data_IF_489109158239
#
_entry.id   IF_489109158239
#
_cell.length_a   1.000
_cell.length_b   1.000
_cell.length_c   1.000
_cell.angle_alpha   90.00
_cell.angle_beta   90.00
_cell.angle_gamma   90.00
#
_symmetry.space_group_name_H-M   'P 1'
#
loop_
_entity.id
_entity.type
_entity.pdbx_description
1 polymer ?
#
# COMPACT_ATOMS: atom_id res chain seq x y z
N UNK A 1 18.94 2.99 10.09
CA UNK A 1 19.94 1.46 9.77
C UNK A 1 20.32 1.26 8.46
N UNK A 2 20.67 1.07 7.53
CA UNK A 2 20.58 0.79 6.18
C UNK A 2 20.06 -0.55 5.71
N UNK A 3 20.47 -1.20 6.46
CA UNK A 3 20.16 -2.97 6.09
C UNK A 3 19.59 -3.71 7.72
N UNK A 4 18.35 -4.28 7.60
CA UNK A 4 18.87 -5.35 8.44
C UNK A 4 18.83 -6.94 8.46
N UNK A 5 19.15 -7.67 8.72
CA UNK A 5 19.25 -9.34 8.89
C UNK A 5 17.64 -10.11 9.39
N UNK A 6 17.30 -10.90 8.67
CA UNK A 6 15.81 -11.36 8.85
C UNK A 6 16.31 -12.75 9.76
N UNK A 7 15.57 -13.13 10.33
CA UNK A 7 15.02 -14.77 10.99
C UNK A 7 16.02 -15.78 9.91
N UNK A 8 15.61 -15.76 8.67
CA UNK A 8 16.57 -16.37 8.06
C UNK A 8 17.64 -16.14 6.90
N UNK A 9 18.09 -15.16 7.53
CA UNK A 9 19.34 -14.73 6.97
C UNK A 9 19.37 -13.69 5.86
N UNK A 10 18.36 -13.25 5.10
CA UNK A 10 17.92 -12.13 4.19
C UNK A 10 18.29 -11.29 4.54
N UNK A 11 18.92 -9.79 3.42
CA UNK A 11 18.91 -8.70 3.96
C UNK A 11 17.85 -7.72 2.93
N UNK A 12 17.66 -7.07 4.39
CA UNK A 12 16.27 -5.55 4.10
C UNK A 12 17.07 -4.26 4.18
N UNK A 13 16.69 -4.13 3.06
CA UNK A 13 16.97 -2.24 3.00
C UNK A 13 15.92 -1.35 3.94
N UNK A 14 16.06 -0.91 4.83
CA UNK A 14 15.34 0.09 5.55
C UNK A 14 15.52 1.67 5.80
N UNK A 15 14.95 2.37 5.67
CA UNK A 15 15.01 3.95 5.67
C UNK A 15 13.86 4.05 6.91
N UNK A 16 14.67 4.88 7.80
CA UNK A 16 13.97 5.14 9.44
C UNK A 16 14.52 7.03 9.42
N UNK A 17 13.33 7.40 9.32
CA UNK A 17 13.13 9.12 9.40
C UNK A 17 12.81 9.80 10.42
N UNK A 18 12.50 10.82 10.82
CA UNK A 18 12.04 11.59 11.77
C UNK A 18 12.10 10.77 13.01
N UNK A 19 11.58 11.21 14.17
CA UNK A 19 11.29 10.69 15.53
C UNK A 19 10.03 10.62 15.97
N UNK A 20 9.48 9.93 16.86
CA UNK A 20 8.08 9.84 17.62
C UNK A 20 7.79 8.74 17.57
N UNK A 21 6.27 8.54 17.75
CA UNK A 21 5.74 7.51 17.44
C UNK A 21 6.02 6.63 15.59
N UNK A 22 5.73 5.48 16.38
CA UNK A 22 6.48 5.05 14.84
C UNK A 22 5.07 4.58 13.46
N UNK A 23 5.57 5.15 12.62
CA UNK A 23 4.77 4.94 11.57
C UNK A 23 5.20 4.16 10.51
N UNK A 24 4.90 2.69 9.81
CA UNK A 24 5.65 1.62 9.05
C UNK A 24 4.71 1.35 7.74
N UNK A 25 5.44 1.97 6.89
CA UNK A 25 5.17 1.85 5.59
C UNK A 25 5.45 0.93 4.78
N UNK A 26 4.53 0.21 4.52
CA UNK A 26 5.31 -1.16 3.82
C UNK A 26 4.07 -0.83 2.11
N UNK A 27 5.02 -1.37 0.88
CA UNK A 27 4.99 -0.83 -0.33
C UNK A 27 4.26 -1.93 -0.95
N UNK A 28 3.65 -1.67 -2.25
CA UNK A 28 3.01 -2.04 -3.40
C UNK A 28 4.02 -3.43 -4.45
N UNK A 29 2.98 -3.95 -4.44
CA UNK A 29 4.14 -4.45 -5.78
C UNK A 29 3.92 -3.81 -6.93
N UNK A 30 5.05 -3.60 -8.32
CA UNK A 30 6.24 -4.26 -7.94
C UNK A 30 7.45 -3.35 -7.52
N UNK A 31 6.88 -2.30 -6.46
CA UNK A 31 7.81 -1.38 -6.38
C UNK A 31 8.98 -1.33 -5.01
N UNK A 32 9.16 -0.07 -4.25
CA UNK A 32 10.19 -0.61 -3.28
C UNK A 32 9.43 0.36 -2.41
N UNK A 33 10.39 0.94 -1.15
CA UNK A 33 10.32 1.55 0.03
C UNK A 33 9.90 3.70 -0.58
N UNK A 34 10.80 3.04 -2.23
CA UNK A 34 10.72 4.88 -2.27
C UNK A 34 9.55 5.24 -3.11
N UNK A 35 8.55 4.75 -2.85
CA UNK A 35 7.21 4.63 -3.43
C UNK A 35 6.31 5.63 -2.21
N UNK A 36 6.79 5.72 -1.58
CA UNK A 36 6.40 6.39 0.02
C UNK A 36 7.24 7.65 0.48
N UNK A 37 8.35 7.67 -0.46
CA UNK A 37 8.96 9.33 0.29
C UNK A 37 8.38 10.23 0.25
N UNK A 38 7.62 10.83 -0.56
CA UNK A 38 6.53 12.38 -0.32
C UNK A 38 5.68 12.20 0.99
N UNK A 39 5.42 11.07 1.11
CA UNK A 39 4.11 10.50 2.10
C UNK A 39 5.57 10.38 3.69
N UNK A 40 6.44 10.14 3.37
CA UNK A 40 7.46 9.53 4.80
C UNK A 40 8.25 10.86 4.91
N UNK A 41 8.22 11.68 4.29
CA UNK A 41 8.79 13.19 4.32
C UNK A 41 7.55 13.77 5.26
N UNK A 42 6.61 13.84 4.67
CA UNK A 42 5.64 14.49 4.89
C UNK A 42 5.36 14.13 6.82
N UNK A 43 5.00 12.88 6.65
CA UNK A 43 4.97 12.58 8.27
C UNK A 43 5.94 12.63 9.01
N UNK A 44 7.10 12.42 8.63
CA UNK A 44 8.51 12.57 9.53
C UNK A 44 8.86 14.22 10.22
N UNK A 45 8.34 14.89 8.83
CA UNK A 45 8.35 16.64 9.39
C UNK A 45 7.26 16.90 10.55
N UNK A 46 6.17 16.36 10.25
CA UNK A 46 5.28 16.08 11.42
C UNK A 46 5.19 15.90 12.92
N UNK A 47 6.22 15.18 12.73
CA UNK A 47 6.97 14.43 14.34
C UNK A 47 6.54 12.75 14.44
N UNK A 48 6.30 12.17 13.35
CA UNK A 48 6.52 11.08 13.03
C UNK A 48 7.81 9.99 13.35
N UNK A 49 8.18 9.09 13.78
CA UNK A 49 9.29 8.23 13.21
C UNK A 49 8.77 6.94 12.18
N UNK A 50 9.70 7.97 11.28
CA UNK A 50 8.65 6.61 9.49
C UNK A 50 9.65 5.60 9.74
N UNK A 51 9.20 4.67 9.49
CA UNK A 51 9.95 3.41 9.17
C UNK A 51 9.38 2.62 7.90
N UNK A 52 10.20 2.63 6.59
CA UNK A 52 9.82 1.98 4.99
C UNK A 52 11.06 1.10 4.74
N UNK A 53 10.51 -0.13 4.48
CA UNK A 53 11.65 -1.60 4.15
C UNK A 53 11.33 -1.68 2.91
N UNK A 54 12.15 -1.85 2.19
CA UNK A 54 11.95 -3.14 0.83
C UNK A 54 12.11 -4.61 1.50
N UNK A 55 10.49 -5.02 0.42
CA UNK A 55 10.27 -6.48 0.64
C UNK A 55 11.38 -7.09 -0.07
N UNK A 56 11.87 -8.27 0.75
CA UNK A 56 12.54 -9.13 0.04
C UNK A 56 12.63 -9.07 -1.38
N UNK A 57 13.31 -9.29 -2.73
CA UNK A 57 13.53 -9.20 -4.00
C UNK A 57 13.03 -7.71 -4.94
N UNK A 58 12.80 -6.73 -3.92
CA UNK A 58 12.58 -5.30 -4.42
C UNK A 58 13.53 -4.67 -3.78
N UNK A 59 13.31 -3.53 -4.41
CA UNK A 59 14.66 -2.32 -4.12
C UNK A 59 15.67 -3.02 -4.29
N UNK A 60 16.12 -2.42 -2.71
CA UNK A 60 17.56 -3.02 -2.18
C UNK A 60 17.88 -4.53 -1.61
N UNK A 61 16.27 -4.65 -1.81
CA UNK A 61 16.44 -5.82 -0.24
C UNK A 61 17.20 -7.24 -1.38
N UNK A 62 17.76 -8.40 -0.50
CA UNK A 62 18.75 -9.12 -1.12
C UNK A 62 17.43 -9.85 -1.93
N UNK A 63 17.92 -10.75 -2.96
CA UNK A 63 16.73 -11.30 -4.08
C UNK A 63 16.82 -13.22 -3.74
N UNK A 64 16.44 -13.35 -2.68
CA UNK A 64 16.39 -14.77 -1.93
C UNK A 64 15.19 -15.67 -3.12
N UNK A 65 15.78 -16.64 -3.47
CA UNK A 65 15.17 -17.95 -4.25
C UNK A 65 13.77 -18.14 -3.64
N UNK A 66 13.13 -18.27 -2.46
CA UNK A 66 12.09 -18.27 -1.58
C UNK A 66 11.56 -17.20 -0.68
N UNK A 67 10.16 -17.54 -0.33
CA UNK A 67 9.63 -16.95 0.93
C UNK A 67 8.61 -15.67 0.70
N UNK A 68 8.37 -15.74 -0.78
CA UNK A 68 7.30 -14.75 -1.19
C UNK A 68 5.69 -14.90 -0.63
N UNK A 69 5.77 -15.92 -0.26
CA UNK A 69 4.19 -16.02 0.55
C UNK A 69 4.27 -14.63 1.59
N UNK A 70 2.52 -14.78 2.14
CA UNK A 70 2.36 -14.14 3.38
C UNK A 70 2.83 -14.22 4.51
N UNK A 71 3.13 -15.15 4.84
CA UNK A 71 3.68 -15.91 6.39
C UNK A 71 5.21 -15.22 6.23
N UNK A 72 6.07 -15.65 5.26
CA UNK A 72 7.31 -15.30 5.41
C UNK A 72 7.44 -13.94 5.12
N UNK A 73 6.78 -13.01 4.94
CA UNK A 73 6.29 -11.62 4.34
C UNK A 73 6.20 -11.10 5.77
N UNK A 74 5.03 -11.22 6.47
CA UNK A 74 4.81 -10.97 7.55
C UNK A 74 5.80 -11.20 9.03
N UNK A 75 6.23 -12.33 8.29
CA UNK A 75 7.71 -12.77 9.15
C UNK A 75 8.79 -11.55 9.22
N UNK A 76 8.91 -10.95 7.85
CA UNK A 76 10.48 -10.07 7.37
C UNK A 76 9.90 -8.62 8.72
N UNK A 77 8.30 -8.32 8.43
CA UNK A 77 7.59 -7.54 8.86
C UNK A 77 8.19 -7.45 10.51
N UNK A 78 7.85 -8.46 11.15
CA UNK A 78 8.01 -8.72 12.21
C UNK A 78 9.88 -8.11 13.04
N UNK A 79 10.86 -9.30 11.85
CA UNK A 79 12.28 -8.91 12.44
C UNK A 79 12.56 -7.32 11.62
N UNK A 80 11.77 -6.51 11.00
CA UNK A 80 12.03 -4.74 10.52
C UNK A 80 11.43 -4.59 11.75
N UNK A 81 10.50 -4.48 12.70
CA UNK A 81 9.66 -4.09 14.04
C UNK A 81 10.86 -4.30 15.03
N UNK A 82 11.31 -5.43 15.01
CA UNK A 82 12.68 -5.77 16.31
C UNK A 82 13.68 -5.19 16.06
N UNK A 83 14.26 -5.49 14.73
CA UNK A 83 15.47 -4.81 14.67
C UNK A 83 15.83 -3.42 14.74
N UNK A 84 14.40 -2.63 14.32
CA UNK A 84 14.21 -1.38 14.42
C UNK A 84 14.34 -0.78 15.97
N UNK A 85 13.80 -1.68 16.79
CA UNK A 85 13.12 -0.98 17.92
C UNK A 85 11.46 -0.78 18.15
N UNK A 86 10.60 -0.67 16.96
CA UNK A 86 9.18 -0.08 17.02
C UNK A 86 8.33 -1.20 17.43
N UNK A 87 8.50 -1.56 18.63
CA UNK A 87 7.73 -2.19 19.58
C UNK A 87 6.29 -2.61 19.91
N UNK A 88 6.51 -1.02 20.33
CA UNK A 88 5.30 -0.04 21.03
C UNK A 88 4.35 1.07 20.35
N UNK A 89 3.62 1.36 20.43
CA UNK A 89 3.13 2.56 19.73
C UNK A 89 3.04 2.21 17.97
N UNK A 90 3.34 1.02 17.38
CA UNK A 90 3.20 1.52 15.84
C UNK A 90 2.12 1.53 15.47
N UNK A 91 1.80 2.12 14.16
CA UNK A 91 0.64 2.35 13.35
C UNK A 91 1.38 1.48 11.68
N UNK A 92 0.28 0.72 11.59
CA UNK A 92 0.93 -0.25 10.36
C UNK A 92 0.76 0.42 9.06
N UNK A 93 0.93 0.90 7.48
CA UNK A 93 0.26 1.33 6.46
C UNK A 93 0.61 0.49 5.86
N UNK A 94 -0.39 -0.35 5.01
CA UNK A 94 -0.10 -0.75 3.52
C UNK A 94 -0.76 -0.52 2.47
N UNK A 95 0.38 -0.41 1.50
CA UNK A 95 -0.28 -0.34 0.39
C UNK A 95 -0.22 -1.03 -0.63
N UNK A 96 -1.68 -1.42 -1.38
CA UNK A 96 -1.96 -2.70 -1.99
C UNK A 96 -1.62 -3.96 -1.60
N UNK A 97 -0.34 -4.97 -2.19
CA UNK A 97 0.36 -5.79 -1.61
C UNK A 97 0.81 -5.85 -0.12
N UNK A 98 1.01 -4.57 0.23
CA UNK A 98 1.80 -4.31 1.66
C UNK A 98 0.72 -4.29 2.43
N UNK A 99 -0.59 -4.07 2.21
CA UNK A 99 -1.58 -4.34 3.49
C UNK A 99 -2.05 -5.47 3.71
N UNK A 100 -1.57 -6.81 2.47
CA UNK A 100 -1.95 -7.96 2.98
C UNK A 100 -0.58 -8.58 3.84
N UNK A 101 0.34 -8.22 4.08
CA UNK A 101 1.09 -7.77 4.99
C UNK A 101 0.67 -7.66 6.51
N UNK A 102 0.04 -6.31 6.41
CA UNK A 102 -0.42 -5.96 7.22
C UNK A 102 -1.45 -6.82 8.28
N UNK A 103 -2.77 -7.70 6.84
CA UNK A 103 -3.60 -8.45 7.52
C UNK A 103 -2.64 -9.89 8.22
N UNK A 104 -2.01 -10.17 7.15
CA UNK A 104 -1.67 -11.84 7.90
C UNK A 104 -0.48 -11.33 9.56
N UNK A 105 0.22 -10.15 9.53
CA UNK A 105 0.90 -9.86 10.66
C UNK A 105 -0.07 -9.51 11.69
N UNK A 106 -1.15 -9.13 11.68
CA UNK A 106 -1.87 -8.32 12.45
C UNK A 106 -2.94 -10.29 12.91
N UNK A 107 -2.93 -10.58 12.09
CA UNK A 107 -3.85 -12.78 12.61
C UNK A 107 -2.43 -13.28 13.29
N UNK A 108 -1.06 -13.41 12.72
CA UNK A 108 -0.03 -14.37 12.89
C UNK A 108 0.94 -13.52 13.91
N UNK A 109 0.81 -12.32 14.24
CA UNK A 109 1.73 -11.88 15.15
C UNK A 109 0.97 -10.87 16.04
N UNK A 110 -0.35 -11.54 16.80
CA UNK A 110 -1.63 -11.16 17.40
C UNK A 110 -1.51 -9.36 17.58
N UNK A 111 -0.92 -8.68 16.16
CA UNK A 111 -0.87 -7.40 16.27
C UNK A 111 0.00 -6.51 16.95
N UNK A 112 1.18 -7.81 17.64
CA UNK A 112 2.20 -6.87 18.94
C UNK A 112 2.76 -5.79 18.51
N UNK A 113 2.47 -5.13 19.70
CA UNK A 113 2.99 -3.39 19.29
C UNK A 113 1.89 -1.99 18.35
N UNK A 114 1.32 -3.08 17.78
CA UNK A 114 0.25 -2.50 16.93
C UNK A 114 -0.69 -1.74 17.68
N UNK A 115 -0.94 -0.57 17.16
CA UNK A 115 -1.69 0.56 18.06
C UNK A 115 -3.22 0.98 17.21
N UNK A 116 -2.52 1.60 15.66
CA UNK A 116 -3.77 1.35 14.19
C UNK A 116 -3.00 0.63 13.59
N UNK A 117 -4.12 0.89 12.45
CA UNK A 117 -3.73 0.42 11.23
C UNK A 117 -4.49 1.14 9.71
N UNK A 118 -3.59 1.03 8.73
CA UNK A 118 -4.10 1.97 7.53
C UNK A 118 -3.73 0.90 6.58
N UNK A 119 -5.09 0.43 5.49
CA UNK A 119 -5.03 -0.42 4.49
C UNK A 119 -5.28 0.76 3.27
N UNK A 120 -4.38 1.25 2.26
CA UNK A 120 -4.47 2.03 0.91
C UNK A 120 -4.51 0.91 -0.14
N UNK A 121 -5.60 1.31 -0.65
CA UNK A 121 -5.85 0.06 -1.93
C UNK A 121 -5.54 -0.95 -1.67
N UNK A 122 -6.06 -1.73 -0.96
CA UNK A 122 -5.06 -2.90 -0.10
C UNK A 122 -5.55 -4.40 -1.05
N UNK A 123 -5.24 -5.20 -1.36
CA UNK A 123 -5.50 -6.37 -1.85
C UNK A 123 -6.81 -7.70 -0.73
N UNK A 124 -6.41 -7.07 -0.01
CA UNK A 124 -7.27 -7.86 1.31
C UNK A 124 -8.79 -7.42 0.89
N UNK A 125 -9.54 -8.08 1.27
CA UNK A 125 -9.80 -9.12 1.70
C UNK A 125 -9.37 -10.62 1.04
N UNK A 126 -9.53 -10.75 -0.69
CA UNK A 126 -9.55 -11.53 -1.57
C UNK A 126 -9.05 -11.13 -2.87
N UNK A 127 -8.37 -11.67 -3.84
CA UNK A 127 -8.30 -10.90 -4.93
C UNK A 127 -8.83 -11.99 -6.19
N UNK A 128 -8.59 -13.42 -5.75
CA UNK A 128 -9.03 -14.33 -6.86
C UNK A 128 -10.73 -14.91 -6.88
N UNK A 129 -11.22 -14.59 -7.84
CA UNK A 129 -12.84 -14.69 -7.85
C UNK A 129 -12.67 -16.40 -7.71
N UNK A 130 -13.69 -16.36 -6.72
CA UNK A 130 -14.10 -18.06 -6.45
C UNK A 130 -15.77 -18.02 -6.64
N UNK A 131 -15.84 -19.35 -5.89
CA UNK A 131 -18.16 -19.29 -6.39
C UNK A 131 -18.28 -18.25 -5.10
N UNK A 132 -17.61 -18.21 -4.14
CA UNK A 132 -17.52 -17.59 -2.66
C UNK A 132 -17.16 -16.03 -2.78
N UNK A 133 -16.45 -15.88 -3.77
CA UNK A 133 -15.83 -14.66 -3.93
C UNK A 133 -16.32 -14.19 -4.91
N UNK A 134 -17.68 -13.64 -5.97
CA UNK A 134 -17.62 -13.68 -7.25
C UNK A 134 -17.22 -12.55 -8.07
N UNK A 135 -17.17 -11.24 -7.10
CA UNK A 135 -16.64 -9.70 -7.83
C UNK A 135 -15.00 -10.57 -7.64
N UNK A 136 -14.35 -11.06 -7.62
CA UNK A 136 -13.02 -10.91 -7.31
C UNK A 136 -12.36 -11.20 -9.22
N UNK A 137 -11.20 -11.06 -9.18
CA UNK A 137 -10.46 -10.94 -10.67
C UNK A 137 -10.37 -12.45 -10.96
N UNK A 138 -10.63 -12.81 -12.49
CA UNK A 138 -10.50 -14.07 -12.47
C UNK A 138 -8.72 -14.58 -12.79
N UNK A 139 -8.82 -15.96 -12.35
CA UNK A 139 -7.64 -16.59 -12.84
C UNK A 139 -7.10 -16.44 -13.60
N UNK A 140 -7.42 -16.09 -15.49
CA UNK A 140 -6.83 -16.12 -16.16
C UNK A 140 -6.38 -14.61 -16.80
N UNK A 141 -7.10 -13.67 -15.33
CA UNK A 141 -6.19 -12.04 -15.73
C UNK A 141 -4.36 -12.31 -15.16
N UNK A 142 -4.31 -13.39 -13.93
CA UNK A 142 -3.14 -13.75 -13.07
C UNK A 142 -2.38 -14.10 -14.01
N UNK A 143 -2.88 -15.61 -14.96
CA UNK A 143 -2.24 -16.79 -15.58
C UNK A 143 -1.45 -15.55 -17.15
N UNK A 144 -2.48 -14.63 -17.52
CA UNK A 144 -1.77 -13.56 -18.61
C UNK A 144 -0.80 -12.44 -18.16
N UNK A 145 -1.15 -12.23 -16.77
CA UNK A 145 -0.29 -11.33 -16.22
C UNK A 145 1.42 -12.21 -16.05
N UNK A 146 1.34 -13.10 -15.86
CA UNK A 146 2.58 -14.04 -15.59
C UNK A 146 3.23 -14.63 -16.57
N UNK A 147 2.51 -14.60 -18.13
CA UNK A 147 2.63 -14.47 -19.19
C UNK A 147 3.45 -13.71 -20.05
N UNK A 148 2.98 -12.53 -19.88
CA UNK A 148 2.99 -11.17 -20.25
C UNK A 148 5.11 -11.08 -19.48
N UNK A 149 4.73 -11.19 -18.50
CA UNK A 149 6.22 -11.07 -17.57
C UNK A 149 7.45 -11.62 -17.73
N UNK A 150 6.82 -13.10 -18.22
CA UNK A 150 7.89 -14.31 -19.26
C UNK A 150 8.56 -13.88 -20.64
N UNK A 151 7.51 -12.74 -21.22
CA UNK A 151 7.85 -12.77 -22.61
C UNK A 151 8.66 -11.65 -22.72
N UNK A 152 7.61 -10.26 -21.87
CA UNK A 152 8.85 -9.14 -22.11
C UNK A 152 8.30 -7.97 -20.64
N UNK A 153 8.65 -8.47 -19.88
CA UNK A 153 8.49 -8.01 -18.55
C UNK A 153 9.02 -6.54 -18.54
N UNK A 154 10.01 -5.89 -19.19
CA UNK A 154 10.13 -4.17 -19.42
C UNK A 154 8.92 -3.64 -20.18
N UNK A 155 8.17 -4.29 -21.04
CA UNK A 155 6.83 -4.01 -22.21
C UNK A 155 5.98 -3.83 -21.23
N UNK A 156 5.40 -5.04 -20.77
CA UNK A 156 4.43 -5.46 -19.68
C UNK A 156 4.41 -4.27 -18.70
N UNK A 157 5.60 -3.87 -17.51
CA UNK A 157 5.72 -2.55 -16.95
C UNK A 157 5.32 -1.14 -17.39
N UNK A 158 5.51 -1.60 -18.54
CA UNK A 158 4.91 0.29 -18.86
C UNK A 158 3.50 0.13 -19.35
N UNK A 159 3.13 -0.91 -19.49
CA UNK A 159 1.92 -1.08 -19.52
C UNK A 159 1.12 -0.72 -18.41
N UNK A 160 1.59 -1.83 -17.71
CA UNK A 160 0.74 -1.78 -16.21
C UNK A 160 0.77 -0.57 -15.62
N UNK A 161 1.69 -0.16 -15.58
CA UNK A 161 2.20 1.27 -15.25
C UNK A 161 1.04 3.16 -15.62
N UNK A 162 0.90 2.22 -16.63
CA UNK A 162 -0.33 3.50 -17.40
C UNK A 162 -1.48 2.99 -16.66
N UNK A 163 -1.96 2.21 -16.36
CA UNK A 163 -3.62 1.29 -15.96
C UNK A 163 -3.10 1.63 -14.02
N UNK A 164 -1.88 1.45 -13.66
CA UNK A 164 -1.55 1.80 -12.16
C UNK A 164 -2.07 3.39 -12.13
N UNK A 165 -1.24 4.21 -12.91
CA UNK A 165 -1.70 5.64 -12.46
C UNK A 165 -3.16 6.38 -13.38
N UNK A 166 -3.59 5.01 -14.07
CA UNK A 166 -4.71 6.22 -14.84
C UNK A 166 -4.43 7.01 -15.64
N UNK A 167 -3.62 6.49 -16.32
CA UNK A 167 -2.98 7.23 -17.77
C UNK A 167 -4.12 6.78 -19.06
N UNK A 168 -4.18 7.75 -19.84
CA UNK A 168 -4.75 7.41 -20.77
C UNK A 168 -4.84 8.31 -21.57
N UNK A 169 -5.83 8.23 -23.23
CA UNK A 169 -5.66 9.33 -23.83
C UNK A 169 -6.13 10.32 -23.37
N UNK A 170 -6.67 10.93 -22.75
CA UNK A 170 -7.52 11.61 -22.18
C UNK A 170 -7.21 12.42 -20.89
N UNK A 171 -6.29 11.36 -20.28
CA UNK A 171 -6.09 11.30 -18.50
C UNK A 171 -4.46 11.25 -18.68
N UNK A 172 -4.14 12.40 -17.70
CA UNK A 172 -2.51 12.33 -17.49
C UNK A 172 -2.51 13.05 -15.99
N UNK A 173 -2.71 11.72 -15.16
CA UNK A 173 -2.87 12.58 -13.70
C UNK A 173 -0.96 12.43 -13.01
N UNK A 174 -0.43 11.85 -13.66
CA UNK A 174 0.98 12.05 -13.49
C UNK A 174 1.57 12.29 -14.93
N UNK A 175 3.05 12.80 -14.46
CA UNK A 175 4.09 13.15 -15.37
C UNK A 175 4.93 12.13 -15.92
N UNK A 176 5.06 12.34 -17.29
CA UNK A 176 6.09 11.16 -18.13
C UNK A 176 7.60 11.01 -16.81
N UNK A 177 8.17 12.01 -16.37
CA UNK A 177 9.13 11.57 -15.56
C UNK A 177 8.94 10.41 -14.56
N UNK A 178 7.59 10.85 -13.37
CA UNK A 178 7.02 9.63 -12.71
C UNK A 178 6.53 8.06 -13.36
N UNK A 179 6.21 8.29 -14.85
CA UNK A 179 5.87 7.02 -15.27
C UNK A 179 7.38 6.22 -15.34
N UNK A 180 8.46 7.43 -15.97
CA UNK A 180 9.90 6.48 -16.28
C UNK A 180 10.45 6.35 -15.09
N UNK A 181 10.21 6.96 -13.56
CA UNK A 181 11.22 6.98 -12.47
C UNK A 181 10.04 5.30 -11.72
N UNK A 182 9.00 5.29 -12.19
CA UNK A 182 8.43 4.07 -11.33
C UNK A 182 8.75 2.88 -12.80
N UNK A 183 9.01 2.81 -13.52
CA UNK A 183 9.36 1.80 -14.67
C UNK A 183 10.63 1.47 -14.15
N UNK A 184 11.61 2.58 -13.45
CA UNK A 184 13.08 2.12 -13.52
C UNK A 184 12.92 1.53 -12.10
N UNK A 185 12.17 1.87 -11.62
CA UNK A 185 11.94 1.14 -9.90
C UNK A 185 11.74 0.04 -9.69
N UNK A 186 10.70 -0.41 -10.86
CA UNK A 186 10.03 -1.91 -10.94
C UNK A 186 11.35 -2.66 -11.58
N UNK A 187 12.09 -2.42 -12.89
CA UNK A 187 12.96 -3.08 -12.78
C UNK A 187 14.49 -3.46 -12.09
N UNK A 188 14.48 -2.63 -11.01
CA UNK A 188 15.43 -3.23 -10.15
C UNK A 188 14.74 -4.33 -9.00
N UNK A 189 13.32 -4.52 -9.20
CA UNK A 189 12.54 -5.62 -8.21
C UNK A 189 13.43 -7.68 -9.39
N UNK A 190 13.78 -8.43 -8.57
CA UNK A 190 14.26 -10.00 -9.32
C UNK A 190 12.91 -10.23 -10.29
N UNK A 191 13.49 -10.93 -11.06
CA UNK A 191 11.99 -11.46 -12.01
C UNK A 191 10.97 -12.61 -10.80
N UNK A 192 11.88 -13.42 -10.19
CA UNK A 192 11.30 -14.13 -9.21
C UNK A 192 10.46 -13.67 -8.39
N UNK A 193 11.20 -13.00 -7.39
CA UNK A 193 10.09 -12.28 -6.19
C UNK A 193 9.19 -11.68 -7.46
N UNK A 194 9.10 -11.05 -8.28
CA UNK A 194 7.74 -10.27 -8.93
C UNK A 194 7.10 -11.37 -9.38
N UNK A 195 7.67 -12.71 -10.07
CA UNK A 195 6.46 -13.48 -10.31
C UNK A 195 5.81 -14.10 -9.29
N UNK A 196 6.49 -14.18 -8.42
CA UNK A 196 6.24 -15.04 -7.26
C UNK A 196 5.07 -14.12 -6.18
N UNK A 197 5.29 -13.34 -5.73
CA UNK A 197 4.65 -12.45 -5.56
C UNK A 197 3.40 -12.01 -5.93
N UNK A 198 3.33 -12.32 -7.12
CA UNK A 198 2.25 -11.94 -7.94
C UNK A 198 1.28 -12.78 -7.70
N UNK A 199 1.78 -14.25 -8.09
CA UNK A 199 1.20 -15.53 -7.42
C UNK A 199 0.33 -15.36 -5.98
N UNK A 200 1.54 -15.08 -5.36
CA UNK A 200 1.07 -15.10 -3.75
C UNK A 200 -0.32 -13.76 -3.36
N UNK A 201 -0.29 -12.80 -4.15
CA UNK A 201 -1.63 -11.50 -3.72
C UNK A 201 -2.92 -11.92 -4.53
N UNK A 202 -2.19 -12.91 -5.60
CA UNK A 202 -3.35 -12.92 -6.46
C UNK A 202 -4.57 -14.40 -5.54
N UNK A 203 -3.59 -15.09 -5.13
CA UNK A 203 -4.26 -16.41 -4.26
C UNK A 203 -4.63 -16.67 -3.12
N UNK A 204 -3.73 -15.45 -2.38
CA UNK A 204 -3.77 -15.52 -0.75
C UNK A 204 -5.15 -14.78 -0.22
N UNK A 205 -5.94 -15.22 0.62
CA UNK A 205 -7.42 -15.17 0.99
C UNK A 205 -7.19 -15.02 2.60
N UNK A 206 -7.40 -13.70 2.58
CA UNK A 206 -7.19 -12.95 4.17
C UNK A 206 -8.36 -12.59 5.27
N UNK A 207 -9.51 -13.16 4.97
CA UNK A 207 -11.11 -13.56 5.19
C UNK A 207 -10.32 -13.60 6.22
N UNK A 208 -10.12 -14.68 6.92
CA UNK A 208 -9.30 -14.94 7.92
C UNK A 208 -8.72 -14.62 9.11
N UNK A 209 -8.29 -13.76 8.51
CA UNK A 209 -7.07 -12.67 8.99
C UNK A 209 -7.56 -11.00 9.88
N UNK A 210 -8.73 -10.55 9.13
CA UNK A 210 -9.25 -9.85 9.14
C UNK A 210 -9.73 -9.49 10.31
N UNK A 211 -10.42 -10.47 11.22
CA UNK A 211 -11.46 -10.37 12.70
C UNK A 211 -9.81 -10.15 13.37
N UNK A 212 -8.42 -10.25 13.16
CA UNK A 212 -7.40 -9.69 14.17
C UNK A 212 -7.45 -8.35 14.59
N UNK A 213 -8.17 -7.48 13.44
CA UNK A 213 -8.01 -6.15 13.45
C UNK A 213 -8.91 -5.27 14.49
N UNK A 214 -8.37 -5.84 15.98
CA UNK A 214 -8.34 -4.77 17.12
C UNK A 214 -8.34 -3.66 17.46
N UNK A 215 -7.72 -3.00 16.45
CA UNK A 215 -7.28 -1.85 16.49
C UNK A 215 -7.97 -0.55 15.58
N UNK A 216 -8.31 0.42 15.83
CA UNK A 216 -8.54 1.71 14.85
C UNK A 216 -8.19 1.60 13.84
N UNK A 217 -8.87 1.42 12.73
CA UNK A 217 -7.95 0.67 11.25
C UNK A 217 -8.98 1.60 9.90
N UNK A 218 -7.73 2.50 9.48
CA UNK A 218 -8.16 3.51 8.03
C UNK A 218 -8.42 2.24 6.70
N UNK A 219 -9.14 2.63 6.24
CA UNK A 219 -9.24 2.21 4.41
C UNK A 219 -8.89 2.89 3.44
N UNK A 220 -8.37 3.53 2.87
CA UNK A 220 -8.72 4.01 1.62
C UNK A 220 -8.35 3.59 0.52
N UNK A 221 -9.42 3.80 -0.27
CA UNK A 221 -9.13 2.99 -2.31
C UNK A 221 -9.73 4.21 -2.85
N UNK A 222 -9.13 3.90 -4.00
CA UNK A 222 -9.22 4.40 -4.91
C UNK A 222 -11.14 4.30 -6.00
N UNK A 223 -12.05 4.64 -6.34
CA UNK A 223 -12.90 3.99 -7.16
C UNK A 223 -13.13 3.70 -8.47
N UNK A 224 -11.39 4.10 -9.03
CA UNK A 224 -11.39 4.01 -10.89
C UNK A 224 -10.53 2.50 -10.85
N UNK A 225 -9.71 1.92 -9.16
CA UNK A 225 -8.75 1.46 -9.31
C UNK A 225 -8.97 -0.02 -10.34
N UNK A 226 -8.20 -0.34 -10.81
CA UNK A 226 -8.85 -1.38 -12.47
C UNK A 226 -8.03 -2.40 -12.01
N UNK A 227 -6.78 -2.48 -10.79
CA UNK A 227 -5.81 -3.04 -10.87
C UNK A 227 -6.36 -3.70 -9.30
N UNK A 228 -6.32 -2.82 -8.45
CA UNK A 228 -7.50 -3.72 -7.16
C UNK A 228 -8.81 -3.51 -6.64
N UNK A 229 -9.90 -3.62 -7.86
CA UNK A 229 -11.03 -3.69 -7.75
C UNK A 229 -12.25 -3.29 -6.37
N UNK A 230 -12.65 -1.97 -5.86
CA UNK A 230 -12.66 -1.88 -4.76
C UNK A 230 -13.82 -2.34 -3.95
N UNK A 231 -14.96 -2.78 -4.77
CA UNK A 231 -15.81 -4.01 -4.82
C UNK A 231 -15.48 -5.31 -4.35
N UNK A 232 -14.51 -5.98 -4.41
CA UNK A 232 -13.90 -7.23 -3.75
C UNK A 232 -13.16 -7.37 -2.71
N UNK A 233 -12.52 -5.68 -2.68
CA UNK A 233 -11.24 -5.79 -1.69
C UNK A 233 -12.05 -4.31 -0.65
N UNK A 234 -11.82 -3.22 -0.97
CA UNK A 234 -11.83 -2.17 0.27
C UNK A 234 -13.02 -2.18 0.84
N UNK A 235 -13.78 -2.51 0.52
CA UNK A 235 -15.45 -2.58 0.40
C UNK A 235 -15.77 -3.54 1.43
N UNK A 236 -15.64 -4.66 1.16
CA UNK A 236 -15.81 -6.02 1.81
C UNK A 236 -14.24 -5.93 2.96
N UNK A 237 -13.43 -5.54 2.81
CA UNK A 237 -12.51 -5.91 4.13
C UNK A 237 -13.21 -4.73 4.78
N UNK A 238 -13.52 -3.53 4.80
CA UNK A 238 -14.11 -2.41 5.91
C UNK A 238 -15.65 -3.20 6.39
N UNK A 239 -16.11 -4.50 5.59
CA UNK A 239 -17.09 -4.48 6.21
C UNK A 239 -16.90 -5.72 6.93
N UNK A 240 -15.41 -5.46 7.20
CA UNK A 240 -14.98 -7.35 8.06
C UNK A 240 -14.32 -7.00 8.71
N UNK A 241 -14.20 -5.46 9.33
CA UNK A 241 -13.60 -4.85 10.11
C UNK A 241 -14.25 -3.99 11.28
N UNK A 242 -14.04 -3.95 12.69
CA UNK A 242 -15.15 -3.63 13.74
C UNK A 242 -15.02 -2.24 13.75
N UNK A 243 -13.60 -1.89 14.13
CA UNK A 243 -13.56 -0.33 14.09
C UNK A 243 -12.72 0.46 12.74
N UNK A 244 -13.42 0.63 11.99
CA UNK A 244 -12.76 1.14 10.83
C UNK A 244 -13.45 2.16 10.28
N UNK A 245 -12.77 3.21 9.35
CA UNK A 245 -13.03 4.39 8.22
C UNK A 245 -12.52 3.83 7.28
N UNK A 246 -13.62 3.81 6.62
CA UNK A 246 -13.48 3.76 4.78
C UNK A 246 -13.70 5.33 4.28
N UNK A 247 -12.92 5.32 3.55
CA UNK A 247 -12.59 6.52 2.77
C UNK A 247 -12.33 5.93 1.23
N UNK A 248 -13.20 6.61 0.65
CA UNK A 248 -13.34 6.45 -1.04
C UNK A 248 -12.88 7.48 -1.70
N UNK A 249 -11.88 7.43 -3.02
CA UNK A 249 -11.17 8.66 -3.33
C UNK A 249 -12.04 8.41 -4.78
N UNK A 250 -13.16 9.24 -5.22
CA UNK A 250 -13.27 9.11 -6.44
C UNK A 250 -12.85 9.51 -7.57
N UNK A 251 -12.85 8.31 -8.47
CA UNK A 251 -12.45 8.56 -9.64
C UNK A 251 -10.71 8.16 -9.56
N UNK A 252 -10.12 7.81 -8.51
CA UNK A 252 -9.16 8.11 -8.32
C UNK A 252 -8.36 6.38 -8.64
N UNK A 253 -6.97 6.34 -9.25
CA UNK A 253 -6.80 5.05 -9.65
C UNK A 253 -5.67 4.46 -8.78
N UNK A 254 -5.17 3.65 -8.70
CA UNK A 254 -4.70 1.98 -8.17
C UNK A 254 -3.11 2.98 -7.11
N UNK A 255 -2.52 4.01 -7.76
CA UNK A 255 -1.19 4.60 -7.90
C UNK A 255 -1.62 6.28 -6.80
N UNK A 256 -2.70 5.87 -6.09
CA UNK A 256 -3.44 7.32 -5.26
C UNK A 256 -2.51 7.65 -4.26
N UNK A 257 -1.07 7.27 -3.89
CA UNK A 257 -0.07 7.82 -3.26
C UNK A 257 0.64 8.50 -4.47
N UNK A 258 0.63 9.00 -5.48
CA UNK A 258 1.15 10.02 -5.96
C UNK A 258 -0.01 10.48 -6.71
N UNK A 259 -1.04 9.91 -7.24
CA UNK A 259 -2.39 10.90 -8.72
C UNK A 259 -2.90 12.41 -6.85
N UNK A 260 -3.18 11.35 -5.52
CA UNK A 260 -3.75 12.13 -4.77
C UNK A 260 -2.70 12.51 -3.27
N UNK A 261 -1.79 12.39 -3.75
CA UNK A 261 -0.28 12.34 -2.35
C UNK A 261 -1.16 13.22 -1.61
N UNK A 262 -1.23 14.67 -1.53
CA UNK A 262 -1.57 15.39 -0.94
C UNK A 262 -2.96 15.20 -0.10
N UNK A 263 -3.73 14.91 -0.57
CA UNK A 263 -4.91 14.15 0.01
C UNK A 263 -4.91 13.10 1.14
N UNK A 264 -4.13 11.99 0.21
CA UNK A 264 -3.19 10.63 1.18
C UNK A 264 -2.45 11.13 2.16
N UNK A 265 -1.77 12.25 2.67
CA UNK A 265 -1.10 12.96 3.64
C UNK A 265 -1.80 13.27 4.29
N UNK A 266 -2.66 14.35 4.02
CA UNK A 266 -3.95 15.13 4.59
C UNK A 266 -4.85 13.90 6.09
N UNK A 267 -5.09 12.98 5.32
CA UNK A 267 -6.00 11.62 5.56
C UNK A 267 -5.36 10.88 6.56
N UNK A 268 -4.08 10.63 6.19
CA UNK A 268 -3.28 9.80 6.94
C UNK A 268 -2.27 10.53 8.44
N UNK A 269 -2.60 11.96 8.44
CA UNK A 269 -2.04 12.97 9.49
C UNK A 269 -3.56 13.15 10.35
N UNK A 270 -4.40 12.88 9.86
CA UNK A 270 -5.96 13.55 10.66
C UNK A 270 -6.12 12.15 11.10
N UNK A 271 -5.82 10.66 10.96
CA UNK A 271 -6.15 9.66 11.22
C UNK A 271 -4.73 9.64 12.02
N UNK A 272 -3.67 9.82 11.94
CA UNK A 272 -2.37 9.04 13.31
C UNK A 272 -2.56 10.32 14.24
N UNK A 273 -3.57 11.82 14.32
CA UNK A 273 -4.00 12.57 15.28
C UNK A 273 -5.11 11.89 16.10
N UNK A 274 -5.93 11.03 15.94
CA UNK A 274 -7.10 10.20 15.84
C UNK A 274 -8.24 11.50 15.66
N UNK A 275 -8.25 11.95 14.54
CA UNK A 275 -9.43 12.56 13.97
C UNK A 275 -9.94 11.62 13.50
N UNK A 276 -10.85 12.10 12.78
CA UNK A 276 -12.28 11.38 12.24
C UNK A 276 -11.96 11.82 10.43
N UNK A 277 -11.38 10.94 9.71
CA UNK A 277 -11.07 11.65 8.46
C UNK A 277 -12.07 11.36 7.59
N UNK A 278 -12.59 12.75 7.20
CA UNK A 278 -13.84 13.21 6.79
C UNK A 278 -13.87 12.84 5.24
N UNK A 279 -14.91 12.59 4.61
CA UNK A 279 -14.85 12.67 3.30
C UNK A 279 -14.99 14.22 2.39
N UNK A 280 -14.04 14.81 2.04
CA UNK A 280 -13.78 15.76 1.39
C UNK A 280 -14.43 15.74 -0.21
N UNK A 281 -15.66 16.57 -0.25
CA UNK A 281 -16.37 16.43 -1.14
C UNK A 281 -15.21 17.78 -2.44
N UNK A 282 -14.67 17.08 -3.27
CA UNK A 282 -13.95 18.55 -3.91
C UNK A 282 -14.98 19.76 -4.27
N UNK A 283 -16.68 19.55 -4.15
CA UNK A 283 -17.50 20.48 -4.65
C UNK A 283 -17.83 21.71 -3.57
N UNK A 284 -17.07 21.35 -2.04
CA UNK A 284 -16.91 22.35 -0.66
C UNK A 284 -16.48 23.33 -1.16
N UNK A 285 -15.08 22.86 -1.91
CA UNK A 285 -13.92 24.22 -2.10
C UNK A 285 -14.58 25.01 -3.50
N UNK A 286 -15.51 25.20 -3.91
CA UNK A 286 -16.03 25.68 -5.35
C UNK A 286 -17.11 27.21 -4.79
N UNK A 287 -17.26 27.34 -3.21
CA UNK A 287 -18.00 28.68 -2.99
C UNK A 287 -17.79 28.86 -1.76
N UNK A 288 -16.69 30.09 -1.66
CA UNK A 288 -16.59 30.66 -0.86
C UNK A 288 -15.49 32.01 -1.21
N UNK A 289 -16.24 32.97 -2.00
CA UNK A 289 -15.42 34.47 -2.42
C UNK A 289 -16.61 35.31 -1.75
N UNK A 290 -16.60 35.42 -0.13
CA UNK A 290 -17.24 36.71 0.43
C UNK A 290 -16.39 37.38 1.07
N UNK A 291 -15.38 38.33 0.12
CA UNK A 291 -14.72 39.67 -0.01
C UNK A 291 -15.81 40.64 0.26
N UNK A 292 -15.91 40.91 1.78
CA UNK A 292 -16.48 42.35 1.91
C UNK A 292 -15.65 43.60 1.54
N UNK A 293 -16.10 43.99 0.49
CA UNK A 293 -15.98 45.21 -0.36
C UNK A 293 -16.29 46.52 1.03
N UNK A 294 -14.74 46.69 1.81
CA UNK A 294 -14.91 48.28 2.39
C UNK A 294 -14.62 49.20 1.68
N UNK A 295 -15.96 49.79 2.26
CA UNK A 295 -15.81 51.66 1.84
C UNK A 295 -14.79 52.33 2.45
N UNK A 296 -14.37 52.85 0.87
CA UNK A 296 -13.74 54.16 1.40
C UNK A 296 -13.20 54.40 -0.22
#
# INVERSE_FOLDING_TARGET
MAMIETRDGAWLYVKDWGAGNPVVLIHGWPLSSDSWDPVADALANAGHRVISYDRRGFGRSEQTWQGYDYDSLSDDLADVLKATGATDNVTLVGFSMGGGEVARYMSRHNGAGVIRTALIASVVPYMLKTDDNPEGVPQETFDQMTQQMLDDRPAFMKSFLNDFFGVGWLSKPVSSAVLEWAWRLTMQAGLRPTLKCAESFSSTDFRRDLPAFRVPTLVIHGTADKTVPIEATGRVAASMIDDVQLVEYAGSPHGLFETDRDRLIGDLMAFLNGEEVRYHNLEEQMIDPVLPLGSY
#
